data_IF_284633846021
#
_entry.id   IF_284633846021
#
_cell.length_a   1.000
_cell.length_b   1.000
_cell.length_c   1.000
_cell.angle_alpha   90.00
_cell.angle_beta   90.00
_cell.angle_gamma   90.00
#
_symmetry.space_group_name_H-M   'P 1'
#
loop_
_entity.id
_entity.type
_entity.pdbx_description
1 polymer ?
#
# COMPACT_ATOMS: atom_id res chain seq x y z
N UNK A 1 -10.63 -8.16 3.81
CA UNK A 1 -9.18 -7.95 4.81
C UNK A 1 -8.67 -9.12 4.27
N UNK A 2 -8.82 -10.43 3.48
CA UNK A 2 -7.98 -11.27 3.07
C UNK A 2 -6.91 -10.58 1.57
N UNK A 3 -7.31 -10.45 0.91
CA UNK A 3 -6.86 -9.46 0.41
C UNK A 3 -5.44 -8.66 0.72
N UNK A 4 -5.91 -7.95 1.52
CA UNK A 4 -5.12 -6.92 1.98
C UNK A 4 -3.87 -7.62 2.53
N UNK A 5 -4.57 -8.65 3.81
CA UNK A 5 -3.32 -9.26 4.90
C UNK A 5 -2.48 -10.19 3.38
N UNK A 6 -3.03 -10.61 2.59
CA UNK A 6 -2.08 -11.44 1.24
C UNK A 6 -1.08 -10.87 0.70
N UNK A 7 -1.56 -9.09 0.07
CA UNK A 7 -0.52 -8.58 -0.27
C UNK A 7 0.35 -7.65 0.49
N UNK A 8 0.13 -7.44 2.03
CA UNK A 8 0.92 -7.00 3.15
C UNK A 8 2.22 -8.17 3.08
N UNK A 9 1.55 -9.32 3.39
CA UNK A 9 2.97 -10.15 3.04
C UNK A 9 3.74 -10.27 2.17
N UNK A 10 3.41 -10.48 0.89
CA UNK A 10 3.59 -10.21 -0.15
C UNK A 10 4.95 -9.24 -0.29
N UNK A 11 4.59 -7.93 -0.04
CA UNK A 11 5.55 -6.73 0.45
C UNK A 11 6.59 -7.06 0.85
N UNK A 12 6.83 -8.20 2.25
CA UNK A 12 7.80 -8.22 2.49
C UNK A 12 8.34 -8.79 1.74
N UNK A 13 8.56 -9.51 0.92
CA UNK A 13 9.51 -9.97 -0.22
C UNK A 13 10.20 -8.86 -1.20
N UNK A 14 9.99 -7.26 -0.92
CA UNK A 14 10.09 -6.59 -1.72
C UNK A 14 11.02 -5.47 -0.62
N UNK A 15 11.10 -5.94 0.74
CA UNK A 15 11.84 -4.85 1.42
C UNK A 15 13.24 -5.32 1.57
N UNK A 16 14.05 -3.63 1.62
CA UNK A 16 15.67 -3.85 1.66
C UNK A 16 15.83 -4.80 2.80
N UNK A 17 17.01 -5.46 2.97
CA UNK A 17 17.47 -6.42 4.17
C UNK A 17 17.60 -5.44 5.10
N UNK A 18 17.82 -4.20 5.07
CA UNK A 18 18.45 -3.43 5.85
C UNK A 18 17.08 -2.69 6.55
N UNK A 19 15.82 -2.77 6.25
CA UNK A 19 14.91 -2.54 6.61
C UNK A 19 14.49 -3.81 7.89
N UNK A 20 15.13 -5.12 7.79
CA UNK A 20 14.63 -5.89 7.95
C UNK A 20 15.36 -6.41 9.53
N UNK A 21 14.62 -6.10 10.86
CA UNK A 21 15.26 -6.09 11.74
C UNK A 21 14.20 -6.25 12.79
N UNK A 22 14.30 -7.05 14.19
CA UNK A 22 13.66 -6.96 15.48
C UNK A 22 12.65 -5.80 16.01
N UNK A 23 13.61 -4.72 15.67
CA UNK A 23 12.89 -3.87 15.98
C UNK A 23 11.81 -2.82 14.87
N UNK A 24 10.66 -2.61 15.08
CA UNK A 24 9.55 -1.62 14.00
C UNK A 24 10.24 -0.69 13.61
N UNK A 25 10.90 -0.40 12.35
CA UNK A 25 11.75 0.60 12.35
C UNK A 25 10.72 1.53 11.09
N UNK A 26 10.64 2.74 12.29
CA UNK A 26 9.95 4.01 11.51
C UNK A 26 9.99 3.91 9.81
N UNK A 27 10.64 3.86 9.16
CA UNK A 27 10.93 4.07 7.82
C UNK A 27 9.89 2.39 7.35
N UNK A 28 9.61 1.22 8.13
CA UNK A 28 8.82 0.12 7.57
C UNK A 28 7.60 0.47 7.68
N UNK A 29 7.35 1.23 9.24
CA UNK A 29 6.08 1.82 9.69
C UNK A 29 5.33 3.10 8.48
N UNK A 30 6.32 3.88 8.07
CA UNK A 30 6.09 4.72 7.35
C UNK A 30 5.81 4.70 5.63
N UNK A 31 6.31 3.08 5.09
CA UNK A 31 6.08 2.95 4.24
C UNK A 31 4.71 1.90 3.98
N UNK A 32 4.83 0.62 5.13
CA UNK A 32 3.40 0.70 5.09
C UNK A 32 2.00 1.56 5.00
N UNK A 33 2.00 2.40 5.71
CA UNK A 33 1.30 3.42 5.91
C UNK A 33 1.12 3.93 4.47
N UNK A 34 2.02 4.01 3.49
CA UNK A 34 2.43 4.92 2.41
C UNK A 34 1.67 3.80 1.35
N UNK A 35 1.57 2.57 1.73
CA UNK A 35 1.58 1.62 0.26
C UNK A 35 -0.30 0.91 0.42
N UNK A 36 -0.52 0.89 1.61
CA UNK A 36 -2.06 0.53 2.02
C UNK A 36 -2.72 1.03 1.15
N UNK A 37 -3.08 2.34 0.93
CA UNK A 37 -4.19 2.94 0.23
C UNK A 37 -4.15 2.42 -1.01
N UNK A 38 -2.77 2.39 -1.71
CA UNK A 38 -3.14 1.86 -3.01
C UNK A 38 -3.36 0.43 -2.96
N UNK A 39 -2.83 -0.37 -2.10
CA UNK A 39 -3.13 -1.89 -2.13
C UNK A 39 -4.59 -1.78 -2.32
N UNK A 40 -5.62 -1.17 -1.14
CA UNK A 40 -6.67 -1.09 -0.94
C UNK A 40 -7.61 -1.00 -2.48
N UNK A 41 -7.34 0.85 -2.58
CA UNK A 41 -7.52 0.89 -3.74
C UNK A 41 -7.76 0.01 -5.27
N UNK A 42 -6.60 -0.51 -5.59
CA UNK A 42 -6.36 -1.64 -6.64
C UNK A 42 -7.41 -3.08 -6.47
N UNK A 43 -7.05 -2.95 -5.25
CA UNK A 43 -7.97 -4.51 -5.04
C UNK A 43 -9.68 -3.68 -5.52
N UNK A 44 -10.37 -2.87 -4.97
CA UNK A 44 -11.64 -2.01 -5.35
C UNK A 44 -11.92 -2.25 -6.81
N UNK A 45 -10.85 -1.74 -7.24
CA UNK A 45 -11.22 -1.55 -8.76
C UNK A 45 -10.81 -2.78 -9.37
N UNK A 46 -10.08 -3.28 -9.20
CA UNK A 46 -10.15 -5.01 -9.66
C UNK A 46 -11.54 -5.43 -9.64
N UNK A 47 -12.10 -5.73 -8.44
CA UNK A 47 -13.31 -6.23 -8.04
C UNK A 47 -14.65 -5.49 -8.90
N UNK A 48 -14.16 -4.62 -9.63
CA UNK A 48 -15.23 -3.91 -10.18
C UNK A 48 -15.27 -4.15 -12.02
N UNK A 49 -14.06 -4.48 -12.00
CA UNK A 49 -13.53 -4.74 -13.69
C UNK A 49 -13.11 -3.53 -13.84
N UNK A 50 -12.47 -2.29 -13.22
CA UNK A 50 -11.94 -1.20 -13.44
C UNK A 50 -10.34 -1.22 -13.51
N UNK A 51 -9.46 -0.78 -14.35
CA UNK A 51 -8.05 -0.86 -14.15
C UNK A 51 -7.27 0.01 -12.90
N UNK A 52 -6.15 -0.50 -12.06
CA UNK A 52 -5.79 0.08 -11.18
C UNK A 52 -5.45 2.20 -11.68
N UNK A 53 -5.43 2.42 -10.60
CA UNK A 53 -4.55 3.81 -10.70
C UNK A 53 -3.79 4.10 -9.94
N UNK A 54 -2.56 4.89 -10.58
CA UNK A 54 -1.48 5.34 -9.99
C UNK A 54 -1.64 6.58 -9.13
N UNK A 55 -0.76 6.65 -8.08
CA UNK A 55 -0.95 7.25 -6.97
C UNK A 55 -0.63 8.95 -7.16
N UNK A 56 -0.76 10.20 -7.03
CA UNK A 56 -0.61 11.25 -7.32
C UNK A 56 0.18 11.89 -6.27
N UNK A 57 1.17 12.49 -5.99
CA UNK A 57 2.20 12.66 -4.73
C UNK A 57 1.86 13.79 -4.88
N UNK A 58 0.94 14.89 -5.17
CA UNK A 58 0.41 16.40 -4.98
C UNK A 58 -0.36 15.99 -3.97
N UNK A 59 -1.14 14.87 -4.12
CA UNK A 59 -2.43 15.02 -3.15
C UNK A 59 -1.97 14.77 -1.90
N UNK A 60 -2.48 14.85 -0.59
CA UNK A 60 -2.82 14.43 0.98
C UNK A 60 -3.12 12.76 0.79
N UNK A 61 -2.94 12.48 1.79
CA UNK A 61 -2.94 11.22 2.14
C UNK A 61 -4.72 10.76 1.59
N UNK A 62 -4.92 11.16 2.37
CA UNK A 62 -7.00 10.89 1.91
C UNK A 62 -7.51 11.34 0.78
N UNK A 63 -7.01 12.41 0.20
CA UNK A 63 -7.14 12.94 -1.00
C UNK A 63 -6.72 12.04 -1.95
N UNK A 64 -5.38 11.41 -1.92
CA UNK A 64 -5.29 10.25 -3.07
C UNK A 64 -5.70 8.84 -2.75
N UNK A 65 -6.12 8.55 -1.58
CA UNK A 65 -6.96 7.06 -1.75
C UNK A 65 -7.88 7.43 -2.17
N UNK A 66 -8.60 8.71 -2.02
CA UNK A 66 -10.37 8.96 -2.67
C UNK A 66 -10.10 9.10 -3.89
N UNK A 67 -9.15 10.01 -4.71
CA UNK A 67 -8.68 9.89 -6.04
C UNK A 67 -8.10 8.00 -6.88
N UNK A 68 -7.90 7.46 -6.42
CA UNK A 68 -7.13 5.54 -6.53
C UNK A 68 -8.50 4.89 -6.67
N UNK A 69 -9.91 5.34 -5.51
CA UNK A 69 -10.73 4.31 -5.39
C UNK A 69 -11.45 4.07 -6.62
#
# INVERSE_FOLDING_TARGET
>A
MEALRTGVSALSSFEPEETKGPQTSLEGALRLTAVLPTLVSTFHRLRQGEPPVSPRPELNHASNLLYMM
#
